data_IF_366646712134
#
_entry.id   IF_366646712134
#
_cell.length_a   1.000
_cell.length_b   1.000
_cell.length_c   1.000
_cell.angle_alpha   90.00
_cell.angle_beta   90.00
_cell.angle_gamma   90.00
#
_symmetry.space_group_name_H-M   'P 1'
#
loop_
_entity.id
_entity.type
_entity.pdbx_description
1 polymer ?
#
# COMPACT_ATOMS: atom_id res chain seq x y z
N UNK A 1 27.81 -10.77 -4.33
CA UNK A 1 27.51 -9.97 -5.60
C UNK A 1 26.08 -10.22 -5.87
N UNK A 2 25.61 -11.67 -6.35
CA UNK A 2 24.98 -11.76 -7.05
C UNK A 2 23.41 -11.40 -6.42
N UNK A 3 23.07 -11.24 -5.53
CA UNK A 3 22.14 -10.84 -4.78
C UNK A 3 21.55 -9.21 -5.22
N UNK A 4 22.78 -8.61 -4.79
CA UNK A 4 22.97 -7.26 -5.74
C UNK A 4 22.67 -6.79 -6.82
N UNK A 5 23.07 -7.54 -7.59
CA UNK A 5 22.85 -7.57 -8.89
C UNK A 5 21.42 -8.11 -9.29
N UNK A 6 21.05 -9.24 -8.94
CA UNK A 6 19.78 -9.42 -8.94
C UNK A 6 18.53 -8.30 -8.32
N UNK A 7 19.01 -7.95 -7.06
CA UNK A 7 18.19 -6.40 -6.91
C UNK A 7 18.29 -5.17 -7.94
N UNK A 8 19.58 -4.88 -8.08
CA UNK A 8 19.59 -3.95 -8.81
C UNK A 8 20.21 -3.64 -10.28
N UNK A 9 20.39 -4.79 -11.06
CA UNK A 9 20.44 -4.61 -12.15
C UNK A 9 18.83 -4.61 -13.16
N UNK A 10 18.79 -3.37 -13.83
CA UNK A 10 17.22 -3.23 -14.34
C UNK A 10 17.81 -4.28 -15.88
N UNK A 11 16.17 -5.12 -15.60
CA UNK A 11 15.57 -6.23 -17.01
C UNK A 11 15.16 -5.88 -17.56
N UNK A 12 14.92 -5.37 -18.64
CA UNK A 12 13.95 -4.62 -19.91
C UNK A 12 13.18 -5.78 -20.00
N UNK A 13 13.38 -7.04 -19.84
CA UNK A 13 12.99 -8.27 -20.54
C UNK A 13 11.27 -8.10 -20.06
N UNK A 14 11.82 -8.12 -18.31
CA UNK A 14 10.28 -8.21 -17.32
C UNK A 14 9.56 -7.09 -17.51
N UNK A 15 9.99 -5.85 -18.35
CA UNK A 15 9.19 -4.44 -18.71
C UNK A 15 7.70 -5.08 -19.27
N UNK A 16 7.04 -5.20 -19.06
CA UNK A 16 5.19 -5.83 -19.33
C UNK A 16 4.55 -4.39 -19.23
N UNK A 17 3.83 -4.16 -20.03
CA UNK A 17 2.53 -3.70 -19.58
C UNK A 17 1.85 -4.20 -18.02
N UNK A 18 1.64 -5.94 -18.21
CA UNK A 18 1.29 -6.29 -16.88
C UNK A 18 1.92 -6.04 -15.55
N UNK A 19 3.57 -5.88 -15.64
CA UNK A 19 4.23 -5.53 -14.66
C UNK A 19 4.17 -4.33 -14.68
N UNK A 20 4.09 -3.28 -15.21
CA UNK A 20 4.10 -1.99 -14.71
C UNK A 20 2.59 -1.63 -13.72
N UNK A 21 1.27 -1.99 -14.26
CA UNK A 21 0.31 -2.36 -13.37
C UNK A 21 0.65 -2.66 -12.51
N UNK A 22 0.74 -4.12 -12.02
CA UNK A 22 1.44 -4.26 -10.67
C UNK A 22 2.04 -3.38 -9.98
N UNK A 23 3.21 -2.91 -10.57
CA UNK A 23 3.78 -2.13 -9.71
C UNK A 23 3.36 -0.98 -9.24
N UNK A 24 2.34 0.05 -10.04
CA UNK A 24 1.51 0.85 -10.16
C UNK A 24 0.70 0.78 -8.81
N UNK A 25 -0.32 -0.79 -8.67
CA UNK A 25 -0.66 -1.25 -7.47
C UNK A 25 -0.22 -1.29 -6.44
N UNK A 26 1.10 -1.54 -6.45
CA UNK A 26 1.49 -2.12 -5.56
C UNK A 26 2.54 -0.37 -4.96
N UNK A 27 2.33 0.58 -5.49
CA UNK A 27 2.49 1.79 -5.29
C UNK A 27 2.09 2.54 -4.61
N UNK A 28 0.41 2.06 -5.37
CA UNK A 28 -0.79 2.46 -4.37
C UNK A 28 -0.86 1.80 -3.17
N UNK A 29 -0.98 0.55 -2.88
CA UNK A 29 -0.83 0.45 -1.16
C UNK A 29 0.74 0.29 -0.71
N UNK A 30 1.98 0.54 -0.82
CA UNK A 30 2.73 0.96 -0.06
C UNK A 30 2.47 2.53 0.45
N UNK A 31 2.12 3.27 -0.11
CA UNK A 31 1.17 4.97 0.44
C UNK A 31 -0.09 4.84 0.61
N UNK A 32 -0.58 3.82 0.87
CA UNK A 32 -2.05 4.04 1.83
C UNK A 32 -2.73 4.41 1.18
N UNK A 33 -2.60 4.72 -0.24
CA UNK A 33 -3.86 5.75 -0.74
C UNK A 33 -4.75 4.84 -1.26
N UNK A 34 -5.76 5.86 -0.85
CA UNK A 34 -7.37 5.19 -1.49
C UNK A 34 -8.24 5.03 0.34
N UNK A 35 -7.64 4.89 1.53
CA UNK A 35 -8.55 5.38 2.27
C UNK A 35 -8.22 6.41 3.24
N UNK A 36 -8.86 6.65 4.29
CA UNK A 36 -9.10 7.77 4.59
C UNK A 36 -7.62 8.35 5.45
N UNK A 37 -6.68 7.67 5.89
CA UNK A 37 -5.71 7.67 6.57
C UNK A 37 -5.13 9.07 6.67
N UNK A 38 -4.21 9.32 5.39
CA UNK A 38 -3.61 10.76 4.92
C UNK A 38 -4.78 12.18 5.19
N UNK A 39 -5.98 12.06 4.98
CA UNK A 39 -7.10 12.89 5.15
C UNK A 39 -7.09 13.28 6.74
N UNK A 40 -7.14 12.00 7.69
CA UNK A 40 -7.57 12.33 9.06
C UNK A 40 -6.20 12.94 9.47
N UNK A 41 -4.97 12.64 8.69
CA UNK A 41 -3.72 13.09 9.45
C UNK A 41 -3.83 14.75 9.30
N UNK A 42 -3.89 14.72 7.91
CA UNK A 42 -4.12 16.06 7.11
C UNK A 42 -4.81 16.90 8.03
N UNK A 43 -5.78 16.59 8.46
CA UNK A 43 -7.12 17.62 9.52
C UNK A 43 -6.61 17.90 10.37
N UNK A 44 -5.64 17.27 11.07
CA UNK A 44 -4.94 18.14 12.14
C UNK A 44 -3.51 18.55 12.10
N UNK A 45 -3.28 18.87 10.90
CA UNK A 45 -1.92 19.76 10.62
C UNK A 45 -2.55 21.28 10.61
N UNK A 46 -1.32 21.81 11.27
CA UNK A 46 -1.62 23.30 11.35
C UNK A 46 -1.49 23.52 10.09
N UNK A 47 -2.02 25.08 9.62
CA UNK A 47 -1.77 25.74 8.21
C UNK A 47 -0.40 26.54 7.58
N UNK A 48 0.33 26.19 9.01
CA UNK A 48 1.76 26.36 8.62
C UNK A 48 2.66 25.81 7.71
N UNK A 49 2.30 24.04 7.50
CA UNK A 49 2.86 23.09 7.25
C UNK A 49 2.34 23.01 5.57
N UNK A 50 3.42 23.25 5.39
CA UNK A 50 3.29 22.56 3.67
C UNK A 50 2.89 21.40 2.98
N UNK A 51 1.72 20.90 3.01
CA UNK A 51 1.42 19.90 2.42
C UNK A 51 1.69 19.05 1.34
N UNK A 52 2.34 19.81 0.03
CA UNK A 52 3.12 19.31 -1.44
C UNK A 52 4.40 18.88 -0.68
N UNK A 53 5.15 19.61 0.14
CA UNK A 53 6.42 19.06 0.52
C UNK A 53 6.38 18.26 1.66
N UNK A 54 5.68 17.83 2.62
CA UNK A 54 4.96 16.69 2.90
C UNK A 54 5.04 15.40 2.45
N UNK A 55 3.98 15.60 1.47
CA UNK A 55 3.88 14.57 0.20
C UNK A 55 4.56 14.17 -0.39
N UNK A 56 5.64 14.79 -1.11
CA UNK A 56 7.21 14.78 -1.47
C UNK A 56 7.97 13.77 -0.41
N UNK A 57 7.96 14.57 0.49
CA UNK A 57 8.69 14.03 1.88
C UNK A 57 8.38 12.19 2.11
N UNK A 58 7.09 12.02 2.22
CA UNK A 58 6.67 10.96 2.49
C UNK A 58 7.04 9.70 1.48
N UNK A 59 6.49 10.00 0.11
CA UNK A 59 6.86 9.48 -0.85
C UNK A 59 8.38 9.15 -1.04
N UNK A 60 9.27 9.56 -1.43
CA UNK A 60 10.81 9.68 -1.14
C UNK A 60 11.10 9.09 -0.04
N UNK A 61 11.01 9.16 1.19
CA UNK A 61 10.98 8.14 2.07
C UNK A 61 10.86 6.72 2.18
N UNK A 62 9.67 6.64 1.85
CA UNK A 62 8.68 5.23 1.31
C UNK A 62 9.72 4.48 0.34
N UNK A 63 9.94 4.91 -1.26
CA UNK A 63 10.84 4.27 -1.76
C UNK A 63 11.92 4.28 -1.25
N UNK A 64 13.00 5.17 -0.05
CA UNK A 64 13.96 4.90 0.19
C UNK A 64 14.21 4.14 1.34
N UNK A 65 13.47 3.84 2.08
CA UNK A 65 13.08 2.84 3.13
C UNK A 65 13.12 1.26 2.25
N UNK A 66 11.66 1.27 1.02
CA UNK A 66 11.85 0.14 0.54
C UNK A 66 13.08 -0.39 -0.36
N UNK A 67 13.92 0.64 -0.75
CA UNK A 67 15.25 0.20 -1.60
C UNK A 67 16.35 -0.37 -0.62
N UNK A 68 16.44 0.55 0.62
CA UNK A 68 17.18 -0.52 1.79
C UNK A 68 16.79 -1.85 1.97
N UNK A 69 15.39 -2.28 2.21
CA UNK A 69 14.99 -3.49 2.59
C UNK A 69 15.21 -4.21 1.46
N UNK A 70 15.38 -3.71 0.52
CA UNK A 70 15.46 -4.67 -0.68
C UNK A 70 17.13 -5.19 -0.94
N UNK A 71 17.92 -4.29 -0.49
CA UNK A 71 19.03 -4.13 -0.28
C UNK A 71 19.25 -5.19 0.98
N UNK A 72 18.70 -4.92 2.05
CA UNK A 72 19.21 -6.40 2.85
C UNK A 72 18.98 -7.16 2.94
N UNK A 73 17.34 -7.57 2.33
CA UNK A 73 17.08 -9.15 2.57
C UNK A 73 17.64 -9.89 0.56
N UNK A 74 18.02 -9.17 -0.42
CA UNK A 74 17.94 -9.66 -1.42
C UNK A 74 19.54 -10.45 -2.21
N UNK A 75 20.37 -10.14 -0.72
CA UNK A 75 21.80 -10.15 -0.76
C UNK A 75 21.58 -11.20 0.19
N UNK A 76 21.17 -11.42 1.42
CA UNK A 76 20.65 -12.24 2.10
C UNK A 76 20.22 -13.43 1.67
N UNK A 77 19.29 -13.50 0.77
CA UNK A 77 18.47 -14.59 0.74
C UNK A 77 19.50 -15.80 -0.15
N UNK A 78 19.63 -14.65 -0.94
CA UNK A 78 21.07 -15.86 -2.29
C UNK A 78 21.46 -15.84 -1.61
N UNK A 79 22.11 -15.34 -0.33
CA UNK A 79 23.67 -16.10 0.10
C UNK A 79 22.83 -17.46 1.04
N UNK A 80 21.90 -17.62 1.44
CA UNK A 80 21.36 -18.49 1.98
C UNK A 80 20.41 -19.49 1.29
N UNK A 81 20.70 -19.43 -0.25
CA UNK A 81 19.82 -20.39 -0.83
C UNK A 81 18.50 -20.15 -0.89
N UNK A 82 17.79 -19.20 -0.31
CA UNK A 82 16.51 -18.94 -0.14
C UNK A 82 15.61 -18.01 -1.47
N UNK A 83 14.71 -19.23 -1.95
CA UNK A 83 14.16 -18.52 -2.95
C UNK A 83 13.38 -17.22 -2.41
N UNK A 84 12.97 -16.00 -3.05
CA UNK A 84 12.44 -15.08 -2.49
C UNK A 84 11.18 -14.93 -2.66
N UNK A 85 10.43 -15.86 -3.06
CA UNK A 85 9.05 -16.21 -2.97
C UNK A 85 8.49 -16.75 -2.23
N UNK A 86 8.67 -16.77 -1.09
CA UNK A 86 7.82 -17.38 0.36
C UNK A 86 6.40 -16.53 0.97
N UNK A 87 6.19 -15.46 -0.12
CA UNK A 87 5.02 -14.86 0.52
C UNK A 87 5.43 -14.14 1.94
N UNK A 88 4.03 -13.78 3.15
CA UNK A 88 4.44 -12.73 4.07
C UNK A 88 5.36 -13.49 5.36
N UNK A 89 5.50 -14.99 4.90
CA UNK A 89 6.15 -15.33 5.87
C UNK A 89 7.98 -15.53 5.53
N UNK A 90 8.30 -15.01 4.64
CA UNK A 90 9.87 -15.11 3.96
C UNK A 90 10.67 -14.03 5.16
N UNK A 91 10.17 -12.72 5.40
CA UNK A 91 10.97 -12.34 6.56
C UNK A 91 11.31 -12.55 7.72
N UNK A 92 10.27 -13.52 7.98
CA UNK A 92 10.36 -14.01 9.72
C UNK A 92 11.30 -15.35 9.47
N UNK A 93 11.49 -15.89 8.19
CA UNK A 93 12.45 -16.82 7.93
C UNK A 93 14.20 -16.43 7.73
N UNK A 94 13.97 -15.32 6.46
CA UNK A 94 15.04 -14.53 6.45
C UNK A 94 15.69 -14.39 7.26
N UNK A 95 15.08 -13.66 7.83
CA UNK A 95 15.76 -12.12 9.27
C UNK A 95 16.61 -13.24 10.31
N UNK A 96 15.72 -14.07 11.27
CA UNK A 96 16.46 -14.96 11.97
C UNK A 96 18.06 -15.81 11.47
N UNK A 97 17.63 -15.92 10.09
CA UNK A 97 19.31 -16.81 9.29
C UNK A 97 20.25 -15.89 9.27
N UNK A 98 19.84 -14.63 8.72
CA UNK A 98 20.73 -13.72 8.46
C UNK A 98 21.33 -13.39 10.18
N UNK A 99 20.35 -13.03 11.06
CA UNK A 99 21.48 -12.94 12.34
C UNK A 99 21.89 -13.74 13.03
N UNK A 100 21.64 -14.71 13.18
CA UNK A 100 22.50 -16.11 13.20
C UNK A 100 23.90 -15.96 12.71
N UNK A 101 24.21 -15.46 11.83
CA UNK A 101 25.78 -15.56 11.18
C UNK A 101 26.20 -14.67 11.69
N UNK A 102 25.53 -13.46 12.69
CA UNK A 102 26.30 -12.20 12.53
C UNK A 102 26.98 -12.52 14.07
N UNK A 103 27.99 -12.15 14.62
CA UNK A 103 28.27 -11.63 15.79
C UNK A 103 27.74 -10.68 16.61
N UNK A 104 27.32 -11.24 17.73
CA UNK A 104 26.00 -10.64 18.55
C UNK A 104 24.88 -10.91 17.77
N UNK A 105 24.36 -11.71 17.05
CA UNK A 105 23.34 -11.98 16.13
C UNK A 105 21.97 -12.17 16.66
N UNK A 106 22.22 -12.41 17.66
CA UNK A 106 21.22 -12.22 18.83
C UNK A 106 19.98 -10.77 19.46
N UNK A 107 21.29 -10.18 19.74
CA UNK A 107 21.66 -9.14 20.34
C UNK A 107 20.74 -8.33 18.83
N UNK A 108 21.09 -7.87 17.64
CA UNK A 108 20.82 -7.21 16.61
C UNK A 108 19.68 -7.71 16.58
N UNK A 109 19.22 -8.91 16.11
CA UNK A 109 17.63 -9.39 16.02
C UNK A 109 17.12 -8.89 17.27
N UNK A 110 16.73 -8.95 18.21
CA UNK A 110 16.16 -8.15 19.29
C UNK A 110 16.17 -6.74 19.04
N UNK A 111 17.38 -6.04 18.89
CA UNK A 111 16.69 -4.66 18.32
C UNK A 111 15.81 -4.48 17.59
N UNK A 112 16.25 -5.15 16.19
CA UNK A 112 15.37 -5.46 15.15
C UNK A 112 13.60 -5.37 15.30
N UNK A 113 13.31 -6.60 15.71
CA UNK A 113 11.95 -6.80 15.77
C UNK A 113 11.63 -5.57 17.33
N UNK A 114 12.11 -5.38 18.20
CA UNK A 114 11.92 -3.97 18.75
C UNK A 114 11.46 -2.70 18.45
N UNK A 115 12.18 -2.13 17.08
CA UNK A 115 11.86 -1.21 15.97
C UNK A 115 11.24 -1.63 15.11
N UNK A 116 11.15 -2.90 14.92
CA UNK A 116 9.75 -3.31 14.02
C UNK A 116 8.55 -3.53 14.58
N UNK A 117 8.31 -3.45 15.57
CA UNK A 117 7.42 -3.14 16.87
C UNK A 117 7.00 -2.38 16.97
N UNK A 118 7.80 -1.14 17.05
CA UNK A 118 7.47 0.23 16.72
C UNK A 118 6.76 1.09 15.42
N UNK A 119 7.67 0.65 14.31
CA UNK A 119 7.15 0.68 13.02
C UNK A 119 5.89 0.27 12.63
N UNK A 120 5.43 -0.63 13.26
CA UNK A 120 3.98 -1.89 12.92
C UNK A 120 3.34 -0.91 13.98
N UNK A 121 3.35 -0.46 15.09
CA UNK A 121 2.29 0.29 15.66
C UNK A 121 2.20 1.19 15.36
N UNK A 122 3.18 2.41 15.30
CA UNK A 122 2.59 3.90 14.37
C UNK A 122 2.05 3.35 12.99
N UNK A 123 2.01 2.80 12.11
CA UNK A 123 1.15 2.24 11.07
C UNK A 123 -0.43 1.59 11.83
N UNK A 124 -0.48 1.12 12.71
CA UNK A 124 -1.30 0.30 13.40
C UNK A 124 -2.48 1.83 13.75
N UNK A 125 -1.73 2.57 14.65
CA UNK A 125 -2.57 3.48 15.33
C UNK A 125 -3.07 4.36 14.33
N UNK A 126 -2.54 4.76 13.04
CA UNK A 126 -2.44 5.62 12.00
C UNK A 126 -3.52 5.17 11.28
N UNK A 127 -3.87 3.80 10.97
CA UNK A 127 -5.30 3.29 10.88
C UNK A 127 -6.24 3.12 11.56
N UNK A 128 -6.06 2.41 12.72
CA UNK A 128 -7.27 3.16 14.27
C UNK A 128 -7.89 4.23 14.17
N UNK A 129 -7.07 5.34 13.95
CA UNK A 129 -7.81 6.74 14.00
C UNK A 129 -8.54 7.41 12.95
N UNK A 130 -8.23 6.87 11.58
CA UNK A 130 -8.98 6.89 10.45
C UNK A 130 -10.07 6.46 10.53
N UNK A 131 -10.53 5.26 11.58
CA UNK A 131 -12.00 4.78 11.67
C UNK A 131 -12.18 5.61 13.16
N UNK A 132 -11.41 6.07 13.94
CA UNK A 132 -12.21 6.56 15.15
C UNK A 132 -12.58 8.31 15.05
N UNK A 133 -11.83 8.85 14.09
CA UNK A 133 -11.50 10.38 14.21
C UNK A 133 -13.87 10.45 13.39
N UNK A 134 -13.92 9.81 12.11
CA UNK A 134 -15.01 10.17 11.95
C UNK A 134 -16.29 9.76 13.09
N UNK A 135 -16.01 8.70 13.62
CA UNK A 135 -17.27 8.30 14.86
C UNK A 135 -17.03 9.34 15.62
N UNK A 136 -15.88 10.08 16.15
CA UNK A 136 -15.70 10.92 16.99
C UNK A 136 -16.66 12.25 16.60
N UNK A 137 -16.38 12.56 15.40
CA UNK A 137 -17.44 14.14 14.63
C UNK A 137 -18.86 13.58 15.07
N UNK A 138 -19.57 12.35 15.58
CA UNK A 138 -20.97 12.16 15.73
C UNK A 138 -21.21 12.14 16.72
N UNK A 139 -19.85 12.87 18.03
CA UNK A 139 -20.13 13.17 19.25
C UNK A 139 -19.58 12.32 20.27
N UNK A 140 -19.77 11.17 19.88
CA UNK A 140 -18.93 10.20 20.74
C UNK A 140 -17.52 10.61 21.17
N UNK A 141 -17.43 9.72 22.36
CA UNK A 141 -16.30 10.42 23.04
C UNK A 141 -14.64 9.51 22.45
N UNK A 142 -13.66 10.27 22.36
CA UNK A 142 -12.45 9.04 22.24
C UNK A 142 -12.34 7.61 22.35
N UNK A 143 -12.17 8.09 24.16
CA UNK A 143 -11.85 6.45 24.56
C UNK A 143 -12.84 5.45 23.84
N UNK A 144 -13.85 5.89 24.39
CA UNK A 144 -15.28 4.84 23.79
C UNK A 144 -15.07 4.49 22.58
N UNK A 145 -15.29 5.32 21.37
CA UNK A 145 -14.66 5.43 19.86
C UNK A 145 -13.56 4.42 19.48
N UNK A 146 -11.91 4.62 20.56
CA UNK A 146 -11.13 3.78 20.18
C UNK A 146 -11.34 2.47 20.73
N UNK A 147 -12.22 1.81 21.64
CA UNK A 147 -12.03 0.80 23.13
C UNK A 147 -13.01 0.05 21.80
N UNK A 148 -14.11 0.68 21.15
CA UNK A 148 -14.83 -0.11 20.20
C UNK A 148 -13.99 -0.64 19.05
N UNK A 149 -14.15 0.35 18.23
CA UNK A 149 -12.73 -0.05 17.09
C UNK A 149 -12.01 -1.15 17.72
N UNK A 150 -11.36 -1.06 19.01
CA UNK A 150 -10.07 -1.65 18.04
C UNK A 150 -10.33 -3.12 18.79
N UNK A 151 -11.60 -3.55 19.63
CA UNK A 151 -12.12 -4.75 19.85
C UNK A 151 -12.78 -5.21 18.64
N UNK A 152 -13.52 -4.27 17.66
CA UNK A 152 -13.83 -5.24 16.38
C UNK A 152 -13.24 -5.36 15.62
N UNK A 153 -11.21 -4.52 15.64
CA UNK A 153 -10.19 -4.80 14.80
C UNK A 153 -10.00 -6.89 15.50
N UNK A 154 -10.07 -6.64 17.13
CA UNK A 154 -9.17 -7.60 17.52
C UNK A 154 -10.11 -8.97 17.58
N UNK A 155 -11.37 -8.82 17.32
CA UNK A 155 -12.38 -9.97 16.52
C UNK A 155 -11.90 -10.23 15.11
N UNK A 156 -12.20 -9.13 14.14
CA UNK A 156 -11.62 -9.40 12.68
C UNK A 156 -10.37 -10.02 12.53
N UNK A 157 -8.80 -9.49 13.18
CA UNK A 157 -8.20 -10.31 13.27
C UNK A 157 -7.90 -11.86 13.72
N UNK A 158 -8.53 -12.33 14.32
CA UNK A 158 -8.77 -13.67 14.79
C UNK A 158 -8.48 -14.59 13.84
N UNK A 159 -9.95 -14.62 12.87
CA UNK A 159 -10.22 -14.99 11.92
C UNK A 159 -8.67 -15.37 10.62
N UNK A 160 -8.06 -14.46 10.27
CA UNK A 160 -7.38 -14.00 9.91
C UNK A 160 -6.04 -14.17 10.69
N UNK A 161 -5.56 -14.50 11.57
CA UNK A 161 -4.65 -15.30 12.50
C UNK A 161 -4.65 -16.74 12.22
N UNK A 162 -6.09 -17.14 12.75
CA UNK A 162 -6.45 -18.69 12.47
C UNK A 162 -6.12 -19.32 11.29
N UNK A 163 -6.20 -18.65 9.99
CA UNK A 163 -6.17 -18.92 9.13
C UNK A 163 -4.62 -19.44 7.90
N UNK A 164 -3.22 -18.62 9.16
CA UNK A 164 -2.09 -19.92 9.02
C UNK A 164 -2.07 -20.74 9.53
N UNK A 165 -2.90 -21.31 10.38
CA UNK A 165 -2.99 -22.70 11.24
C UNK A 165 -4.29 -23.29 11.54
N UNK A 166 -4.86 -23.19 11.97
CA UNK A 166 -5.91 -24.60 12.29
C UNK A 166 -7.25 -24.20 11.55
N UNK A 167 -7.35 -23.28 11.19
CA UNK A 167 -8.20 -22.73 9.44
C UNK A 167 -7.80 -22.57 8.20
N UNK A 168 -7.06 -23.30 8.32
CA UNK A 168 -5.71 -23.00 6.79
C UNK A 168 -6.77 -23.79 5.66
N UNK A 169 -7.57 -24.46 5.79
CA UNK A 169 -8.29 -25.24 4.29
C UNK A 169 -9.71 -24.53 4.28
N UNK A 170 -9.78 -23.38 5.65
CA UNK A 170 -11.64 -22.85 5.21
C UNK A 170 -10.58 -21.45 3.83
N UNK A 171 -11.42 -22.25 2.80
CA UNK A 171 -11.24 -21.37 2.20
C UNK A 171 -12.56 -20.91 1.50
N UNK A 172 -12.52 -19.35 1.32
CA UNK A 172 -13.44 -18.31 0.95
C UNK A 172 -13.13 -17.92 -0.73
N UNK A 173 -14.11 -18.47 -2.02
CA UNK A 173 -13.47 -18.07 -3.36
C UNK A 173 -12.09 -18.99 -3.73
N UNK A 174 -11.63 -20.22 -3.01
CA UNK A 174 -10.39 -20.66 -3.63
C UNK A 174 -9.31 -19.80 -2.32
N UNK A 175 -9.31 -18.56 -1.91
CA UNK A 175 -8.26 -17.61 -0.70
C UNK A 175 -8.64 -18.34 0.73
N UNK A 176 -7.56 -18.59 1.51
CA UNK A 176 -7.53 -18.57 2.85
C UNK A 176 -8.22 -16.94 3.36
N UNK A 177 -9.13 -17.22 4.76
CA UNK A 177 -9.58 -15.87 5.45
C UNK A 177 -8.42 -14.41 5.01
N UNK A 178 -7.58 -14.60 5.65
CA UNK A 178 -6.38 -13.47 5.35
C UNK A 178 -6.24 -12.67 4.12
N UNK A 179 -5.79 -14.07 3.31
CA UNK A 179 -5.68 -13.72 1.60
C UNK A 179 -6.87 -13.40 0.83
N UNK A 180 -8.47 -13.66 1.72
CA UNK A 180 -9.48 -12.78 0.90
C UNK A 180 -10.03 -11.62 1.55
N UNK A 181 -9.52 -11.09 2.47
CA UNK A 181 -9.26 -10.00 3.12
C UNK A 181 -8.68 -8.63 2.98
N UNK A 182 -7.45 -9.71 2.87
CA UNK A 182 -6.06 -8.83 2.27
C UNK A 182 -6.26 -8.27 0.53
N UNK A 183 -7.19 -9.58 0.00
CA UNK A 183 -7.43 -8.84 -1.45
C UNK A 183 -8.36 -8.09 -1.74
N UNK A 184 -9.44 -8.05 -0.76
CA UNK A 184 -10.81 -7.54 -1.09
C UNK A 184 -10.34 -5.86 -0.37
N UNK A 185 -9.77 -5.89 0.65
CA UNK A 185 -8.98 -4.48 0.86
C UNK A 185 -7.89 -3.67 -0.20
N UNK A 186 -7.12 -4.78 -0.12
CA UNK A 186 -5.77 -4.40 -1.53
C UNK A 186 -6.18 -3.98 -2.89
N UNK A 187 -6.76 -5.03 -3.55
CA UNK A 187 -6.97 -5.10 -4.73
C UNK A 187 -8.86 -4.33 -4.82
N UNK A 188 -9.48 -4.26 -4.11
CA UNK A 188 -10.54 -3.64 -4.55
C UNK A 188 -11.06 -2.29 -3.50
N UNK A 189 -11.05 -2.36 -2.61
CA UNK A 189 -11.27 -0.76 -1.67
C UNK A 189 -10.17 0.01 -1.64
N UNK A 190 -9.39 -0.28 -2.08
CA UNK A 190 -8.03 0.86 -1.87
C UNK A 190 -8.08 1.49 -3.37
N UNK A 191 -8.22 0.58 -4.59
CA UNK A 191 -8.59 1.26 -5.70
C UNK A 191 -9.70 2.22 -6.04
N UNK A 192 -11.11 1.43 -5.41
CA UNK A 192 -12.55 2.18 -5.42
C UNK A 192 -12.06 3.76 -4.81
N UNK A 193 -11.72 3.77 -3.60
CA UNK A 193 -11.33 4.62 -2.72
C UNK A 193 -10.52 5.94 -3.50
N UNK A 194 -9.22 5.34 -3.71
CA UNK A 194 -8.42 6.52 -4.45
C UNK A 194 -8.94 6.59 -5.50
N UNK A 195 -9.86 6.27 -6.34
CA UNK A 195 -10.88 6.66 -7.74
C UNK A 195 -11.56 7.67 -6.97
N UNK A 196 -12.68 7.77 -6.14
CA UNK A 196 -13.20 8.61 -6.03
C UNK A 196 -12.96 9.64 -5.14
N UNK A 197 -11.43 9.18 -4.54
CA UNK A 197 -11.09 10.82 -4.01
C UNK A 197 -10.11 11.68 -5.10
N UNK A 198 -9.80 10.93 -6.42
CA UNK A 198 -9.40 11.57 -7.10
C UNK A 198 -10.04 12.53 -8.33
N UNK A 199 -11.62 11.54 -8.05
CA UNK A 199 -12.91 12.20 -8.40
C UNK A 199 -13.31 13.34 -7.87
N UNK A 200 -13.37 13.10 -6.50
CA UNK A 200 -14.47 13.85 -5.71
C UNK A 200 -13.16 15.31 -6.23
N UNK A 201 -12.02 15.42 -5.44
CA UNK A 201 -10.51 16.38 -5.89
C UNK A 201 -10.86 17.06 -7.23
N UNK A 202 -10.45 16.19 -8.15
CA UNK A 202 -10.44 16.45 -9.49
C UNK A 202 -11.52 17.41 -10.25
N UNK A 203 -12.47 16.56 -9.32
CA UNK A 203 -13.92 17.87 -10.74
C UNK A 203 -14.81 18.21 -9.36
N UNK A 204 -15.22 18.20 -8.20
CA UNK A 204 -15.96 18.26 -7.65
C UNK A 204 -15.67 19.15 -6.19
N UNK A 205 -14.64 19.39 -6.18
CA UNK A 205 -14.07 20.97 -4.89
C UNK A 205 -13.43 22.16 -5.84
N UNK A 206 -13.66 23.21 -5.44
CA UNK A 206 -13.51 23.89 -5.89
C UNK A 206 -12.24 24.57 -6.24
N UNK A 207 -11.45 24.71 -7.50
CA UNK A 207 -10.30 25.19 -8.10
C UNK A 207 -9.54 25.97 -7.28
N UNK A 208 -10.40 27.36 -6.83
CA UNK A 208 -9.73 28.30 -5.91
C UNK A 208 -9.13 27.39 -4.61
N UNK A 209 -10.53 27.02 -3.83
CA UNK A 209 -9.67 26.50 -2.87
C UNK A 209 -8.54 25.57 -2.39
N UNK A 210 -8.63 24.54 -3.89
CA UNK A 210 -7.57 23.61 -4.14
C UNK A 210 -5.99 24.03 -3.90
N UNK A 211 -6.05 25.45 -5.22
CA UNK A 211 -4.90 26.14 -4.90
C UNK A 211 -4.74 26.85 -4.01
N UNK A 212 -5.34 27.25 -3.45
CA UNK A 212 -5.12 27.88 -1.96
C UNK A 212 -4.36 26.59 -0.84
N UNK A 213 -5.16 26.12 -0.56
CA UNK A 213 -4.74 24.94 0.30
C UNK A 213 -3.33 24.30 -0.40
N UNK A 214 -3.14 23.73 -1.47
CA UNK A 214 -2.11 23.84 -2.09
C UNK A 214 -0.42 24.88 -1.73
N UNK A 215 -0.71 25.92 -2.04
CA UNK A 215 -0.15 26.96 -1.90
C UNK A 215 0.16 27.25 -0.74
N UNK A 216 -0.41 27.20 0.17
CA UNK A 216 -0.37 27.77 1.43
C UNK A 216 1.33 27.10 2.00
N UNK A 217 1.82 27.91 2.85
CA UNK A 217 2.88 27.72 3.42
C UNK A 217 3.47 27.08 2.26
N UNK A 218 3.92 27.43 1.17
CA UNK A 218 5.09 25.87 0.14
C UNK A 218 5.21 27.54 -0.38
N UNK A 219 6.47 27.26 -0.95
CA UNK A 219 7.09 27.26 -1.90
C UNK A 219 7.07 26.58 -3.70
N UNK A 220 5.70 26.51 -3.39
CA UNK A 220 5.55 25.77 -4.91
C UNK A 220 4.51 26.73 -5.62
N UNK A 221 4.84 27.70 -6.53
CA UNK A 221 3.91 28.02 -7.35
C UNK A 221 2.66 27.46 -8.22
N UNK A 222 1.87 28.18 -8.75
CA UNK A 222 0.92 28.06 -9.77
C UNK A 222 1.07 27.01 -10.77
N UNK A 223 2.14 26.94 -11.09
CA UNK A 223 2.50 26.51 -12.39
C UNK A 223 2.44 24.25 -11.83
N UNK A 224 3.07 24.29 -10.37
CA UNK A 224 2.86 23.05 -10.26
C UNK A 224 1.91 22.57 -9.56
N UNK A 225 1.06 23.60 -9.03
CA UNK A 225 -0.46 23.35 -8.52
C UNK A 225 -0.98 22.90 -10.16
N UNK A 226 -0.88 23.44 -11.85
CA UNK A 226 -1.85 22.80 -12.62
C UNK A 226 -1.09 21.90 -13.10
N UNK A 227 -0.10 21.43 -12.75
CA UNK A 227 0.45 20.14 -13.00
C UNK A 227 -0.40 19.01 -11.87
N UNK A 228 -0.15 19.23 -10.94
CA UNK A 228 -0.75 18.38 -9.75
C UNK A 228 -2.33 18.06 -10.52
N UNK A 229 -3.22 19.24 -10.50
CA UNK A 229 -4.72 19.31 -10.88
C UNK A 229 -4.67 18.20 -12.15
N UNK A 230 -3.58 18.26 -13.39
CA UNK A 230 -3.88 17.84 -14.27
C UNK A 230 -3.99 16.50 -14.37
N UNK A 231 -2.62 15.93 -13.43
CA UNK A 231 -2.39 14.28 -12.90
C UNK A 231 -3.43 14.23 -11.99
N UNK A 232 -4.41 14.66 -11.14
CA UNK A 232 -5.56 13.92 -10.27
C UNK A 232 -6.21 13.87 -11.07
N UNK A 233 -6.45 15.13 -11.86
CA UNK A 233 -8.15 15.02 -12.89
C UNK A 233 -8.18 13.66 -13.97
N UNK A 234 -6.86 13.82 -14.37
CA UNK A 234 -6.94 13.02 -15.56
C UNK A 234 -6.27 11.98 -15.43
N UNK A 235 -4.96 12.03 -15.42
CA UNK A 235 -4.13 10.54 -15.53
C UNK A 235 -4.30 9.60 -14.10
N UNK A 236 -4.42 9.87 -13.03
CA UNK A 236 -4.81 9.15 -11.59
C UNK A 236 -5.94 8.40 -11.74
N UNK A 237 -7.11 8.74 -12.71
CA UNK A 237 -8.87 7.86 -12.35
C UNK A 237 -7.95 6.77 -13.67
N UNK A 238 -7.50 7.52 -14.66
CA UNK A 238 -7.41 6.36 -15.79
C UNK A 238 -6.38 5.27 -14.97
N UNK A 239 -4.91 5.81 -14.55
CA UNK A 239 -4.28 5.07 -13.89
C UNK A 239 -4.58 3.74 -12.70
N UNK A 240 -5.79 4.32 -12.17
CA UNK A 240 -6.27 3.59 -11.78
C UNK A 240 -7.27 2.87 -11.80
N UNK A 241 -8.11 3.14 -12.36
CA UNK A 241 -8.94 2.27 -13.35
C UNK A 241 -8.17 1.16 -14.22
N UNK A 242 -7.06 1.01 -14.83
CA UNK A 242 -6.06 0.04 -15.36
C UNK A 242 -5.68 -0.88 -13.93
N UNK A 243 -5.78 -0.58 -12.79
CA UNK A 243 -4.51 -1.06 -12.20
C UNK A 243 -5.59 -1.96 -11.34
N UNK A 244 -6.92 -1.47 -11.07
CA UNK A 244 -8.43 -2.15 -10.47
C UNK A 244 -8.57 -3.47 -11.56
N UNK A 245 -8.56 -3.08 -12.44
CA UNK A 245 -8.77 -3.80 -13.61
C UNK A 245 -7.96 -5.46 -14.14
N UNK A 246 -6.82 -5.06 -13.65
CA UNK A 246 -5.80 -5.53 -13.49
C UNK A 246 -5.21 -6.73 -12.58
N UNK A 247 -5.92 -5.78 -11.47
CA UNK A 247 -5.79 -6.67 -10.03
C UNK A 247 -6.89 -7.50 -9.24
N UNK A 248 -8.19 -7.16 -10.22
CA UNK A 248 -9.65 -8.03 -10.20
C UNK A 248 -9.22 -9.09 -11.12
N UNK A 249 -8.52 -9.18 -12.29
CA UNK A 249 -8.35 -10.36 -13.01
C UNK A 249 -9.45 -9.90 -14.01
N UNK A 250 -10.10 -8.97 -14.31
CA UNK A 250 -11.21 -8.69 -14.94
C UNK A 250 -10.45 -8.48 -16.51
N UNK A 251 -9.41 -7.80 -16.50
CA UNK A 251 -8.63 -7.74 -17.65
C UNK A 251 -7.90 -8.66 -18.44
N UNK A 252 -7.78 -10.09 -17.92
CA UNK A 252 -7.60 -11.48 -18.46
C UNK A 252 -8.65 -12.22 -19.06
N UNK A 253 -10.08 -12.03 -18.43
CA UNK A 253 -11.05 -12.06 -18.29
C UNK A 253 -11.74 -11.61 -19.81
N UNK A 254 -11.67 -9.93 -19.86
CA UNK A 254 -12.06 -9.40 -21.68
C UNK A 254 -11.08 -9.56 -22.56
N UNK A 255 -9.95 -10.42 -22.06
CA UNK A 255 -8.40 -10.81 -23.20
C UNK A 255 -9.10 -12.25 -23.59
N UNK A 256 -9.60 -13.07 -23.03
CA UNK A 256 -10.08 -14.16 -23.11
C UNK A 256 -11.16 -13.91 -23.88
N UNK A 257 -12.32 -13.31 -23.37
CA UNK A 257 -13.59 -13.17 -24.27
C UNK A 257 -13.03 -12.67 -25.88
N UNK A 258 -12.26 -11.97 -25.74
CA UNK A 258 -11.87 -11.19 -27.37
C UNK A 258 -10.84 -12.49 -28.33
N UNK A 259 -10.45 -12.93 -27.47
CA UNK A 259 -9.78 -14.37 -28.30
C UNK A 259 -10.36 -15.38 -28.39
N UNK A 260 -11.68 -15.70 -27.90
CA UNK A 260 -12.94 -16.49 -28.05
C UNK A 260 -13.36 -16.11 -29.43
N UNK A 261 -13.74 -15.00 -29.19
CA UNK A 261 -14.48 -14.01 -30.27
C UNK A 261 -14.10 -14.00 -31.91
N UNK A 262 -12.60 -13.98 -32.04
CA UNK A 262 -11.62 -13.96 -32.77
C UNK A 262 -11.59 -15.34 -33.62
N UNK A 263 -11.68 -16.32 -32.51
CA UNK A 263 -11.37 -18.23 -33.09
C UNK A 263 -12.58 -17.90 -33.67
N UNK A 264 -13.75 -17.85 -33.19
CA UNK A 264 -15.58 -18.00 -33.30
C UNK A 264 -15.59 -17.33 -34.63
N UNK A 265 -14.90 -16.63 -35.09
CA UNK A 265 -15.23 -15.55 -36.34
C UNK A 265 -14.23 -16.27 -37.66
N UNK A 266 -12.89 -16.46 -37.64
CA UNK A 266 -12.14 -17.55 -37.86
C UNK A 266 -12.20 -18.92 -38.58
N UNK A 267 -13.84 -19.36 -38.06
CA UNK A 267 -14.13 -20.24 -38.59
C UNK A 267 -15.97 -20.27 -39.43
#
# INVERSE_FOLDING_TARGET
MSGVQFFLKPDFTHMTANTILITLGQAFFSLSVGISVMVTYSSYLDKSVSLPQSAISVALMNVGVSLLAGLAIFPAAFSFGITPDAGPGLLFVILPSIFNQLPFGTLFFVIFLLLFLFAALTSSFSMLEATVAPIMSSGVSRKKASTWMGILIMIMAVPSALSFGVWNDLHIFGLTFFEFADYLVSNIILPIGALFISIFVGYRLPRQLLQDEFTASSHFGKKMFIIWLFIIKYIAPIAIIFVFLSATGIFKIILNIKNTFQVATAT
#
